data_IF_428327021918
#
_entry.id   IF_428327021918
#
_cell.length_a   1.000
_cell.length_b   1.000
_cell.length_c   1.000
_cell.angle_alpha   90.00
_cell.angle_beta   90.00
_cell.angle_gamma   90.00
#
_symmetry.space_group_name_H-M   'P 1'
#
loop_
_entity.id
_entity.type
_entity.pdbx_description
1 polymer ?
#
# COMPACT_ATOMS: atom_id res chain seq x y z
N UNK A 1 -9.53 -11.09 -11.10
CA UNK A 1 -9.27 -10.05 -9.78
C UNK A 1 -9.44 -11.58 -8.84
N UNK A 2 -8.25 -11.41 -7.38
CA UNK A 2 -8.04 -11.93 -5.98
C UNK A 2 -8.14 -11.26 -5.07
N UNK A 3 -9.23 -11.39 -4.11
CA UNK A 3 -8.28 -10.43 -2.83
C UNK A 3 -8.45 -11.55 -1.83
N UNK A 4 -6.81 -11.50 -0.95
CA UNK A 4 -6.66 -12.55 -0.30
C UNK A 4 -6.27 -11.99 1.30
N UNK A 5 -6.48 -12.63 2.14
CA UNK A 5 -6.36 -12.19 3.36
C UNK A 5 -5.40 -12.83 4.22
N UNK A 6 -3.90 -11.99 4.09
CA UNK A 6 -2.92 -12.88 4.46
C UNK A 6 -2.47 -13.39 5.80
N UNK A 7 -2.02 -14.48 6.25
CA UNK A 7 -1.46 -14.83 7.49
C UNK A 7 -0.17 -14.58 7.93
N UNK A 8 0.25 -14.10 8.93
CA UNK A 8 1.51 -14.50 9.52
C UNK A 8 2.24 -13.30 8.76
N UNK A 9 2.13 -12.17 8.31
CA UNK A 9 2.93 -10.90 8.02
C UNK A 9 3.83 -10.67 8.83
N UNK A 10 3.37 -10.57 10.42
CA UNK A 10 4.17 -9.66 11.32
C UNK A 10 5.71 -10.92 11.94
N UNK A 11 5.46 -12.58 11.25
CA UNK A 11 6.34 -12.98 11.52
C UNK A 11 7.38 -13.76 10.09
N UNK A 12 7.34 -12.47 9.11
CA UNK A 12 7.82 -13.06 7.94
C UNK A 12 7.14 -13.17 6.49
N UNK A 13 5.82 -12.19 6.54
CA UNK A 13 5.12 -12.25 5.30
C UNK A 13 4.83 -13.60 4.69
N UNK A 14 4.75 -14.23 5.35
CA UNK A 14 4.44 -15.86 4.90
C UNK A 14 3.32 -16.24 3.75
N UNK A 15 2.31 -15.47 4.71
CA UNK A 15 0.81 -15.76 3.99
C UNK A 15 0.93 -14.90 2.14
N UNK A 16 1.45 -13.84 2.29
CA UNK A 16 1.98 -13.22 1.22
C UNK A 16 2.26 -13.67 -0.36
N UNK A 17 3.60 -14.62 0.65
CA UNK A 17 4.61 -15.34 -0.47
C UNK A 17 3.74 -16.50 -1.05
N UNK A 18 2.71 -17.25 -0.26
CA UNK A 18 2.78 -18.34 -0.53
C UNK A 18 1.15 -18.19 -1.39
N UNK A 19 0.37 -16.96 -1.23
CA UNK A 19 -0.50 -17.22 -1.69
C UNK A 19 -0.14 -15.91 -2.86
N UNK A 20 0.74 -15.19 -3.53
CA UNK A 20 1.04 -14.61 -4.53
C UNK A 20 1.55 -15.90 -5.45
N UNK A 21 2.39 -16.55 -5.03
CA UNK A 21 3.08 -17.41 -5.89
C UNK A 21 1.58 -18.53 -6.61
N UNK A 22 0.73 -19.18 -5.57
CA UNK A 22 -0.45 -19.94 -6.37
C UNK A 22 -1.07 -19.08 -7.07
N UNK A 23 -1.39 -17.63 -7.06
CA UNK A 23 -2.29 -16.76 -7.98
C UNK A 23 -1.42 -16.73 -8.95
N UNK A 24 0.12 -16.29 -9.32
CA UNK A 24 0.62 -15.86 -10.34
C UNK A 24 0.10 -14.42 -11.00
N UNK A 25 0.20 -13.19 -10.02
CA UNK A 25 -0.66 -12.37 -10.35
C UNK A 25 0.47 -11.74 -11.24
N UNK A 26 -0.27 -10.68 -12.51
CA UNK A 26 0.55 -9.52 -13.46
C UNK A 26 0.73 -8.08 -12.48
N UNK A 27 0.07 -8.20 -11.40
CA UNK A 27 0.23 -7.17 -10.22
C UNK A 27 -0.54 -7.10 -9.19
N UNK A 28 0.24 -6.57 -7.96
CA UNK A 28 -0.27 -6.69 -6.99
C UNK A 28 -0.38 -5.83 -6.27
N UNK A 29 -1.50 -5.35 -5.04
CA UNK A 29 -1.15 -3.88 -4.31
C UNK A 29 -1.58 -4.68 -2.95
N UNK A 30 -0.37 -4.36 -2.09
CA UNK A 30 -0.27 -4.88 -0.88
C UNK A 30 -1.26 -3.59 -0.17
N UNK A 31 -1.87 -4.04 0.71
CA UNK A 31 -2.87 -3.37 1.88
C UNK A 31 -2.13 -3.52 3.39
N UNK A 32 -1.93 -2.09 3.81
CA UNK A 32 -1.48 -2.05 5.39
C UNK A 32 -1.40 -0.88 6.13
N UNK A 33 -1.09 -0.94 7.20
CA UNK A 33 -1.15 0.44 8.08
C UNK A 33 0.17 0.55 7.85
N UNK A 34 0.36 2.10 8.22
CA UNK A 34 1.62 3.17 8.88
C UNK A 34 2.00 3.92 9.43
N UNK A 35 2.58 4.65 9.97
CA UNK A 35 2.87 5.46 11.21
C UNK A 35 2.03 6.54 10.62
N UNK A 36 1.36 6.80 11.17
CA UNK A 36 0.98 8.29 11.47
C UNK A 36 2.06 9.41 12.29
N UNK A 37 2.18 10.25 11.36
CA UNK A 37 3.42 11.16 12.20
C UNK A 37 2.65 12.30 12.87
N UNK A 38 1.44 12.55 12.81
CA UNK A 38 0.23 13.56 13.66
C UNK A 38 0.49 13.52 14.89
N UNK A 39 1.27 13.07 15.68
CA UNK A 39 1.13 12.94 17.07
C UNK A 39 2.25 12.97 17.99
N UNK A 40 2.20 13.41 19.01
CA UNK A 40 3.28 13.77 19.81
C UNK A 40 4.63 12.84 19.56
N UNK A 41 5.72 13.66 19.71
CA UNK A 41 7.06 12.59 19.87
C UNK A 41 8.00 12.14 18.45
N UNK A 42 7.27 12.59 16.95
CA UNK A 42 7.70 12.22 16.27
C UNK A 42 8.54 13.12 15.31
N UNK A 43 9.60 12.95 14.42
CA UNK A 43 9.80 13.74 13.86
C UNK A 43 9.00 13.64 12.50
N UNK A 44 8.87 14.85 12.46
CA UNK A 44 8.10 14.60 10.78
C UNK A 44 9.00 15.11 9.63
N UNK A 45 10.44 15.71 9.67
CA UNK A 45 11.29 15.94 9.26
C UNK A 45 12.00 14.57 8.88
N UNK A 46 12.43 13.74 10.15
CA UNK A 46 12.67 12.09 9.58
C UNK A 46 11.61 11.04 8.95
N UNK A 47 10.35 11.60 9.52
CA UNK A 47 9.20 10.08 9.30
C UNK A 47 8.59 10.61 8.59
N UNK A 48 8.54 12.26 7.42
CA UNK A 48 7.68 12.56 6.79
C UNK A 48 6.34 12.74 7.17
N UNK A 49 5.42 13.75 6.73
CA UNK A 49 4.00 13.85 7.17
C UNK A 49 3.14 13.05 6.78
N UNK A 50 2.51 12.44 7.31
CA UNK A 50 1.32 11.34 7.54
C UNK A 50 0.08 11.68 8.71
N UNK A 51 -1.19 12.31 8.48
CA UNK A 51 -1.68 12.35 9.43
C UNK A 51 -3.31 11.64 9.12
N UNK A 52 -4.11 11.14 10.25
CA UNK A 52 -5.00 10.45 9.88
C UNK A 52 -6.07 11.53 9.59
N UNK A 53 -7.26 10.92 8.74
CA UNK A 53 -7.97 11.38 8.53
C UNK A 53 -7.55 12.36 7.20
N UNK A 54 -6.65 12.22 6.42
CA UNK A 54 -6.04 13.02 5.06
C UNK A 54 -6.03 12.02 4.20
N UNK A 55 -6.73 10.93 4.07
CA UNK A 55 -6.72 9.55 3.22
C UNK A 55 -5.44 9.04 3.48
N UNK A 56 -5.69 7.49 2.67
CA UNK A 56 -4.84 6.63 2.22
C UNK A 56 -3.19 6.97 2.48
N UNK A 57 -2.30 6.82 2.50
CA UNK A 57 -0.53 6.32 1.40
C UNK A 57 0.04 6.09 0.64
N UNK A 58 -0.02 6.51 -0.51
CA UNK A 58 0.31 5.83 -1.85
C UNK A 58 2.23 5.84 -1.50
N UNK A 59 2.50 4.73 -1.27
CA UNK A 59 4.07 4.67 -0.83
C UNK A 59 5.02 4.72 -2.71
N UNK A 60 5.99 5.20 -2.70
CA UNK A 60 7.34 5.37 -3.57
C UNK A 60 8.20 4.28 -3.03
N UNK A 61 8.73 3.77 -3.70
CA UNK A 61 10.08 3.02 -2.84
C UNK A 61 10.72 1.63 -3.86
N UNK A 62 12.09 0.94 -3.47
CA UNK A 62 12.48 0.05 -4.35
C UNK A 62 11.81 -1.00 -4.60
N UNK A 63 10.58 -0.92 -3.83
CA UNK A 63 10.01 -2.29 -3.96
C UNK A 63 8.19 -2.00 -4.25
N UNK A 64 8.05 -0.99 -4.86
CA UNK A 64 7.04 -0.33 -5.53
C UNK A 64 7.43 0.13 -6.98
N UNK A 65 6.03 -0.74 -7.87
CA UNK A 65 6.35 -0.56 -9.38
C UNK A 65 6.02 1.19 -9.85
N UNK A 66 6.70 1.49 -10.36
CA UNK A 66 6.33 3.07 -10.26
C UNK A 66 5.11 3.13 -11.29
N UNK A 67 5.12 2.37 -12.44
CA UNK A 67 3.30 2.55 -12.94
C UNK A 67 2.43 2.05 -12.49
N UNK A 68 2.39 1.18 -11.13
CA UNK A 68 1.56 1.06 -10.45
C UNK A 68 1.25 1.78 -9.81
N UNK A 69 2.05 2.46 -8.75
CA UNK A 69 1.74 4.23 -7.83
C UNK A 69 1.86 4.90 -9.15
N UNK A 70 1.94 5.19 -10.32
CA UNK A 70 1.18 6.37 -11.10
C UNK A 70 0.03 5.96 -11.43
N UNK A 71 -0.49 4.86 -11.64
CA UNK A 71 -2.17 4.49 -12.25
C UNK A 71 -3.06 4.74 -10.31
N UNK A 72 -2.10 4.18 -9.36
CA UNK A 72 -3.27 4.43 -8.08
C UNK A 72 -3.05 6.01 -8.26
N UNK A 73 -1.96 6.71 -8.04
CA UNK A 73 -2.67 8.21 -8.17
C UNK A 73 -3.24 8.65 -8.98
N UNK A 74 -3.16 8.48 -10.53
CA UNK A 74 -4.81 8.59 -12.00
C UNK A 74 -5.80 8.57 -11.10
N UNK A 75 -5.59 7.14 -10.26
CA UNK A 75 -8.01 6.68 -10.09
C UNK A 75 -7.56 7.73 -9.09
N UNK A 76 -6.77 7.65 -7.57
CA UNK A 76 -7.51 9.02 -6.88
C UNK A 76 -7.29 10.19 -7.29
N UNK A 77 -6.89 11.10 -8.50
CA UNK A 77 -7.26 12.13 -8.69
C UNK A 77 -8.88 12.24 -9.59
N UNK A 78 -8.62 11.15 -10.40
CA UNK A 78 -9.68 10.78 -11.21
C UNK A 78 -11.46 10.54 -10.37
N UNK A 79 -11.72 10.70 -9.18
CA UNK A 79 -12.12 10.22 -8.35
C UNK A 79 -12.31 11.39 -7.22
N UNK A 80 -11.80 12.49 -6.99
CA UNK A 80 -11.07 13.25 -6.03
C UNK A 80 -11.16 12.49 -4.70
N UNK A 81 -10.62 11.37 -4.80
CA UNK A 81 -10.03 10.81 -3.50
C UNK A 81 -8.80 11.13 -2.74
N UNK A 82 -8.80 12.10 -1.73
CA UNK A 82 -7.64 12.31 -0.81
C UNK A 82 -6.43 10.92 -0.45
N UNK A 83 -5.52 11.32 -1.17
CA UNK A 83 -4.40 10.30 -0.39
C UNK A 83 -3.15 11.32 -0.17
N UNK A 84 -2.46 10.99 0.67
CA UNK A 84 -1.48 11.12 0.72
C UNK A 84 0.23 10.63 0.35
N UNK A 85 1.34 10.98 0.41
CA UNK A 85 2.48 10.54 0.06
C UNK A 85 3.44 9.81 0.81
N UNK A 86 3.73 8.45 0.75
CA UNK A 86 5.06 8.19 1.22
C UNK A 86 6.00 7.72 0.53
N UNK A 87 7.00 7.87 1.48
CA UNK A 87 8.44 7.72 0.62
C UNK A 87 9.25 6.57 1.44
N UNK A 88 10.14 5.18 0.50
CA UNK A 88 11.08 4.98 1.52
C UNK A 88 12.16 4.80 0.63
N UNK A 89 13.10 4.85 1.33
CA UNK A 89 14.85 4.42 0.65
C UNK A 89 14.93 3.11 0.48
N UNK A 90 14.55 2.49 1.36
CA UNK A 90 14.81 0.81 1.24
C UNK A 90 13.23 -0.10 1.15
N UNK A 91 13.72 -1.44 1.31
CA UNK A 91 12.27 -2.25 0.96
C UNK A 91 10.95 -1.65 2.14
N UNK A 92 9.98 -1.72 1.94
CA UNK A 92 9.39 -1.69 3.26
C UNK A 92 8.64 -2.91 3.97
N UNK A 93 8.91 -3.10 5.01
CA UNK A 93 8.60 -3.88 6.22
C UNK A 93 7.19 -4.54 5.64
N UNK A 94 6.40 -5.12 4.33
CA UNK A 94 5.00 -5.28 4.53
C UNK A 94 5.16 -6.23 3.43
N UNK A 95 3.93 -6.80 3.65
CA UNK A 95 3.40 -7.75 1.80
C UNK A 95 3.74 -7.37 0.77
N UNK A 96 4.20 -6.15 0.51
CA UNK A 96 4.69 -5.75 -0.64
C UNK A 96 5.91 -6.32 -0.89
N UNK A 97 6.55 -6.07 0.15
CA UNK A 97 8.04 -6.74 -0.50
C UNK A 97 8.84 -8.10 -0.70
N UNK A 98 7.72 -9.29 -0.36
CA UNK A 98 7.42 -10.51 -1.13
C UNK A 98 6.44 -10.62 -1.98
N UNK A 99 5.66 -9.81 -1.83
CA UNK A 99 5.12 -9.65 -3.74
C UNK A 99 6.08 -9.28 -4.96
N UNK A 100 6.87 -8.29 -4.97
CA UNK A 100 7.42 -8.18 -6.12
C UNK A 100 8.56 -8.93 -6.26
N UNK A 101 8.85 -10.01 -5.45
CA UNK A 101 10.04 -11.21 -5.57
C UNK A 101 9.13 -12.34 -6.18
N UNK A 102 8.10 -12.83 -6.20
CA UNK A 102 7.69 -13.76 -6.61
C UNK A 102 7.67 -14.41 -7.58
N UNK A 103 7.72 -15.78 -8.05
CA UNK A 103 8.44 -16.14 -8.99
C UNK A 103 9.61 -15.16 -10.12
N UNK A 104 8.60 -14.55 -11.56
CA UNK A 104 9.71 -13.87 -11.99
C UNK A 104 9.70 -12.60 -11.99
N UNK A 105 8.82 -12.07 -10.62
CA UNK A 105 8.40 -10.69 -10.53
C UNK A 105 7.13 -10.72 -10.89
N UNK A 106 6.45 -9.95 -9.60
CA UNK A 106 5.08 -9.18 -9.40
C UNK A 106 5.19 -7.46 -9.73
N UNK A 107 4.66 -6.56 -10.42
CA UNK A 107 4.72 -5.62 -10.58
C UNK A 107 3.62 -5.04 -9.06
N UNK A 108 4.60 -4.17 -8.20
CA UNK A 108 4.06 -4.16 -6.79
C UNK A 108 3.41 -2.49 -6.26
N UNK A 109 2.43 -2.55 -5.96
CA UNK A 109 2.04 -1.26 -5.33
C UNK A 109 1.48 -1.49 -3.63
N UNK A 110 1.79 -0.41 -2.64
CA UNK A 110 1.35 -0.12 -1.24
C UNK A 110 0.42 0.70 -1.13
N UNK A 111 -0.82 0.79 -0.45
CA UNK A 111 -1.37 1.08 -0.44
C UNK A 111 -1.72 1.43 1.84
N UNK A 112 -1.63 2.19 2.19
CA UNK A 112 -1.50 2.16 3.66
C UNK A 112 -2.40 2.86 4.31
N UNK A 113 -3.19 2.49 5.48
CA UNK A 113 -4.10 3.61 6.09
C UNK A 113 -3.23 3.95 7.02
N UNK A 114 -2.80 4.71 7.73
CA UNK A 114 -2.25 5.80 8.88
C UNK A 114 -3.11 5.10 9.77
N UNK A 115 -2.11 5.30 10.78
CA UNK A 115 -2.16 4.71 11.92
C UNK A 115 -0.99 5.30 13.18
N UNK A 116 -1.87 5.91 14.37
CA UNK A 116 -1.01 6.19 15.44
C UNK A 116 -0.89 5.15 16.38
N UNK A 117 0.08 5.31 17.27
CA UNK A 117 0.50 3.98 17.96
C UNK A 117 0.59 2.59 17.61
N UNK A 118 1.08 2.48 16.40
CA UNK A 118 1.05 0.94 16.13
C UNK A 118 2.12 0.00 16.34
N UNK A 119 1.68 -1.25 16.85
CA UNK A 119 1.68 -1.83 18.01
C UNK A 119 1.87 -1.93 19.18
N UNK A 120 1.01 -0.60 19.30
CA UNK A 120 0.57 -0.78 20.93
C UNK A 120 -1.09 -0.72 21.08
N UNK A 121 -1.58 -1.05 22.58
CA UNK A 121 -3.04 -1.68 23.12
C UNK A 121 -3.87 -0.35 22.63
N UNK A 122 -2.89 0.93 21.95
CA UNK A 122 -4.16 2.16 21.54
C UNK A 122 -4.01 2.44 20.72
N UNK A 123 -4.05 1.04 19.42
CA UNK A 123 -4.19 2.24 17.97
C UNK A 123 -4.68 2.52 17.67
N UNK A 124 -5.00 3.61 16.51
CA UNK A 124 -6.23 4.41 16.27
C UNK A 124 -5.69 4.95 14.58
N UNK A 125 -7.22 4.63 13.81
CA UNK A 125 -7.05 4.71 12.69
C UNK A 125 -8.12 5.28 12.51
N UNK A 126 -8.22 6.34 11.61
CA UNK A 126 -9.41 7.17 11.04
C UNK A 126 -10.69 6.00 10.04
N UNK A 127 -11.79 5.86 10.32
CA UNK A 127 -12.61 4.95 9.08
C UNK A 127 -12.60 5.48 8.46
N UNK A 128 -12.98 7.09 7.89
CA UNK A 128 -12.38 7.90 6.88
C UNK A 128 -11.67 7.55 5.78
N UNK A 129 -10.21 7.21 6.35
CA UNK A 129 -9.37 6.69 5.85
C UNK A 129 -9.26 5.02 5.07
N UNK A 130 -9.77 3.90 5.86
CA UNK A 130 -9.92 2.86 5.47
C UNK A 130 -10.89 2.79 3.85
N UNK A 131 -11.71 3.38 4.38
CA UNK A 131 -13.44 3.55 3.22
C UNK A 131 -12.43 4.13 2.18
N UNK A 132 -11.80 5.54 2.13
CA UNK A 132 -11.04 5.81 1.27
C UNK A 132 -10.00 5.02 0.23
N UNK A 133 -9.34 4.41 1.04
CA UNK A 133 -8.32 3.08 0.66
C UNK A 133 -9.30 1.96 -0.51
N UNK A 134 -10.46 1.77 0.38
CA UNK A 134 -11.22 0.84 -0.33
C UNK A 134 -11.96 1.30 -1.56
N UNK A 135 -12.10 2.46 -1.98
CA UNK A 135 -12.49 3.55 -2.62
C UNK A 135 -11.07 3.27 -4.08
N UNK A 136 -9.88 3.93 -3.49
CA UNK A 136 -9.16 3.93 -4.38
C UNK A 136 -8.36 2.70 -5.38
N UNK A 137 -8.43 1.56 -4.59
CA UNK A 137 -8.46 0.36 -4.97
C UNK A 137 -9.68 -0.01 -5.64
N UNK A 138 -10.96 -0.14 -5.32
CA UNK A 138 -11.88 0.05 -6.32
C UNK A 138 -11.57 0.57 -7.81
N UNK A 139 -11.41 1.89 -7.85
CA UNK A 139 -10.67 2.81 -8.62
C UNK A 139 -9.84 2.46 -9.84
N UNK A 140 -8.80 2.00 -8.97
CA UNK A 140 -7.71 1.32 -9.79
C UNK A 140 -7.83 0.42 -10.81
N UNK A 141 -8.73 -0.62 -9.99
CA UNK A 141 -9.15 -2.09 -10.68
C UNK A 141 -10.25 -2.00 -11.51
N UNK A 142 -10.65 -0.71 -11.49
CA UNK A 142 -11.80 -0.58 -13.08
C UNK A 142 -10.95 0.61 -13.84
N UNK A 143 -9.84 1.37 -13.54
CA UNK A 143 -9.01 1.76 -14.35
C UNK A 143 -8.13 0.71 -15.44
N UNK A 144 -8.03 -0.86 -14.98
CA UNK A 144 -7.21 -1.55 -15.65
C UNK A 144 -8.20 -2.24 -16.71
N UNK A 145 -7.71 -1.75 -18.06
CA UNK A 145 -8.18 -1.81 -19.24
C UNK A 145 -6.86 -2.24 -20.27
N UNK A 146 -7.12 -3.21 -21.31
CA UNK A 146 -6.34 -3.60 -21.71
C UNK A 146 -4.86 -4.20 -21.50
N UNK A 147 -3.82 -4.71 -22.60
CA UNK A 147 -2.80 -4.84 -21.97
C UNK A 147 -1.62 -4.22 -21.46
N UNK A 148 -1.93 -4.12 -20.12
CA UNK A 148 -0.63 -3.31 -19.54
C UNK A 148 0.84 -3.63 -19.70
N UNK A 149 1.80 -2.68 -20.04
CA UNK A 149 3.48 -2.98 -19.74
C UNK A 149 3.26 -2.61 -18.48
N UNK A 150 3.53 -3.62 -17.61
CA UNK A 150 3.88 -3.38 -15.67
C UNK A 150 6.18 -2.98 -16.09
N UNK A 151 6.90 -3.29 -16.86
CA UNK A 151 8.11 -3.14 -16.99
C UNK A 151 8.31 -1.53 -16.61
N UNK A 152 9.50 -1.47 -15.21
CA UNK A 152 9.50 -0.29 -15.08
C UNK A 152 10.75 0.61 -16.20
#
# INVERSE_FOLDING_TARGET
LFVASTVQEEIGLRGAQTSAHGVDPHVAIAVDVTHATDCPTIDKKAEGDVALGKGPVVYRGPNMNPHVVDRLLAAARSRDIPVQLGASGRATPTDANVLQTTRSGVATGLVSVPNRYMHSAVEMVALDDADRAADLLAAFVRGLEGPIDWAP
#
